data_IF_016222704627
#
_entry.id   IF_016222704627
#
_cell.length_a   1.000
_cell.length_b   1.000
_cell.length_c   1.000
_cell.angle_alpha   90.00
_cell.angle_beta   90.00
_cell.angle_gamma   90.00
#
_symmetry.space_group_name_H-M   'P 1'
#
loop_
_entity.id
_entity.type
_entity.pdbx_description
1 polymer ?
#
# COMPACT_ATOMS: atom_id res chain seq x y z
N UNK A 1 21.35 -1.36 -2.50
CA UNK A 1 21.15 -0.43 -3.63
C UNK A 1 20.14 -1.12 -4.55
N UNK A 2 20.55 -2.05 -5.23
CA UNK A 2 19.55 -2.83 -6.52
C UNK A 2 18.34 -3.70 -5.78
N UNK A 3 18.66 -4.41 -4.76
CA UNK A 3 17.75 -5.42 -3.94
C UNK A 3 16.16 -4.08 -3.08
N UNK A 4 17.02 -3.24 -2.67
CA UNK A 4 15.91 -2.40 -1.94
C UNK A 4 14.93 -2.22 -2.93
N UNK A 5 15.34 -1.53 -4.19
CA UNK A 5 15.14 -0.66 -5.07
C UNK A 5 13.38 -2.36 -5.61
N UNK A 6 13.74 -3.47 -6.30
CA UNK A 6 12.90 -4.47 -6.45
C UNK A 6 12.05 -4.25 -5.17
N UNK A 7 12.60 -4.61 -3.97
CA UNK A 7 11.73 -4.41 -2.94
C UNK A 7 10.45 -3.73 -2.37
N UNK A 8 11.13 -2.60 -2.63
CA UNK A 8 10.15 -0.85 -2.63
C UNK A 8 8.92 -1.47 -3.99
N UNK A 9 9.04 -2.25 -5.33
CA UNK A 9 8.50 -2.08 -6.31
C UNK A 9 7.44 -3.20 -5.81
N UNK A 10 7.78 -4.32 -5.29
CA UNK A 10 6.87 -5.58 -4.86
C UNK A 10 5.38 -4.83 -3.70
N UNK A 11 6.69 -3.70 -2.74
CA UNK A 11 5.86 -3.54 -1.86
C UNK A 11 4.61 -2.71 -2.48
N UNK A 12 5.04 -1.49 -3.27
CA UNK A 12 4.31 -0.58 -4.45
C UNK A 12 3.01 -1.63 -4.79
N UNK A 13 3.47 -2.77 -5.43
CA UNK A 13 2.47 -3.60 -6.41
C UNK A 13 1.52 -4.30 -5.23
N UNK A 14 1.99 -4.66 -4.44
CA UNK A 14 0.81 -5.18 -3.14
C UNK A 14 0.44 -4.28 -2.60
N UNK A 15 0.40 -3.09 -2.15
CA UNK A 15 -0.34 -2.13 -1.80
C UNK A 15 -1.12 -1.85 -2.79
N UNK A 16 -1.34 -1.66 -4.00
CA UNK A 16 -2.37 -1.24 -4.91
C UNK A 16 -3.09 -2.32 -5.11
N UNK A 17 -2.82 -3.71 -4.94
CA UNK A 17 -3.47 -5.11 -5.27
C UNK A 17 -4.24 -5.13 -4.54
N UNK A 18 -4.07 -4.64 -2.45
CA UNK A 18 -4.70 -4.56 -1.45
C UNK A 18 -5.82 -3.61 -1.43
N UNK A 19 -5.72 -2.06 -2.15
CA UNK A 19 -6.39 -1.50 -1.89
C UNK A 19 -7.17 -2.22 -2.92
N UNK A 20 -6.94 -2.55 -4.50
CA UNK A 20 -8.29 -3.00 -5.21
C UNK A 20 -9.22 -3.63 -4.71
N UNK A 21 -8.62 -4.96 -4.09
CA UNK A 21 -9.39 -5.87 -3.26
C UNK A 21 -10.06 -5.58 -2.44
N UNK A 22 -9.66 -4.45 -1.43
CA UNK A 22 -10.85 -3.88 -0.27
C UNK A 22 -11.72 -3.34 -1.43
N UNK A 23 -11.62 -2.62 -2.33
CA UNK A 23 -12.13 -2.06 -2.81
C UNK A 23 -13.61 -3.05 -3.54
N UNK A 24 -13.02 -4.24 -4.02
CA UNK A 24 -13.82 -5.14 -4.99
C UNK A 24 -14.38 -5.68 -3.59
N UNK A 25 -14.43 -6.03 -2.37
CA UNK A 25 -14.77 -6.58 -1.33
C UNK A 25 -15.99 -5.10 -0.66
N UNK A 26 -15.89 -4.01 -1.21
CA UNK A 26 -16.78 -3.28 -0.95
C UNK A 26 -18.31 -3.64 -1.48
N UNK A 27 -18.89 -3.87 0.39
CA UNK A 27 -20.91 -3.75 -0.26
C UNK A 27 -21.02 -2.62 -1.06
N UNK A 28 -22.44 -3.02 -2.51
CA UNK A 28 -22.39 -2.08 -3.46
C UNK A 28 -22.60 -0.34 -2.91
N UNK A 29 -23.52 -0.88 -1.71
CA UNK A 29 -24.05 0.03 -1.24
C UNK A 29 -23.12 1.40 -0.42
N UNK A 30 -21.63 0.65 0.14
CA UNK A 30 -20.76 1.15 1.10
C UNK A 30 -19.89 1.67 -0.32
N UNK A 31 -19.61 3.22 -0.62
CA UNK A 31 -18.14 3.41 -0.99
C UNK A 31 -17.35 3.32 -0.20
N UNK A 32 -16.17 2.77 -0.34
CA UNK A 32 -15.22 2.12 -0.05
C UNK A 32 -14.25 3.18 0.40
N UNK A 33 -13.96 3.44 1.63
CA UNK A 33 -13.10 4.31 2.80
C UNK A 33 -12.26 5.13 1.52
N UNK A 34 -11.64 3.99 1.09
CA UNK A 34 -10.39 4.33 0.44
C UNK A 34 -10.63 5.10 -0.78
N UNK A 35 -11.97 5.32 -1.54
CA UNK A 35 -12.37 6.11 -2.70
C UNK A 35 -12.41 7.77 -2.35
N UNK A 36 -12.24 8.20 -1.01
CA UNK A 36 -12.62 9.69 -0.42
C UNK A 36 -10.96 10.07 -0.84
N UNK A 37 -9.94 9.14 -0.66
CA UNK A 37 -8.98 9.13 -0.93
C UNK A 37 -8.46 10.32 -2.04
N UNK A 38 -7.78 11.09 -1.95
CA UNK A 38 -7.25 11.58 -3.40
C UNK A 38 -5.68 10.96 -3.88
N UNK A 39 -5.19 10.90 -5.05
CA UNK A 39 -3.90 10.29 -5.28
C UNK A 39 -2.47 10.51 -4.29
N UNK A 40 -2.97 11.83 -3.84
CA UNK A 40 -1.78 12.50 -3.16
C UNK A 40 -1.28 11.75 -1.94
N UNK A 41 -2.96 11.64 -1.01
CA UNK A 41 -2.95 10.73 -0.38
C UNK A 41 -3.02 9.59 0.24
N UNK A 42 -3.02 9.03 -1.14
CA UNK A 42 -2.66 7.87 -1.17
C UNK A 42 -1.22 6.97 -1.46
N UNK A 43 -0.04 8.36 -2.28
CA UNK A 43 0.99 8.50 -2.37
C UNK A 43 1.56 8.29 -1.07
N UNK A 44 0.98 9.46 0.08
CA UNK A 44 1.69 9.61 1.21
C UNK A 44 1.21 7.96 1.77
N UNK A 45 0.34 7.27 1.81
CA UNK A 45 -0.02 6.15 2.60
C UNK A 45 1.11 5.03 1.88
N UNK A 46 0.87 5.09 0.29
CA UNK A 46 2.17 3.98 -0.01
C UNK A 46 3.62 3.82 0.58
N UNK A 47 3.65 5.77 0.70
CA UNK A 47 4.74 5.67 0.70
C UNK A 47 5.55 5.14 2.70
N UNK A 48 4.28 5.88 3.71
CA UNK A 48 4.30 5.33 4.98
C UNK A 48 4.21 3.66 5.02
N UNK A 49 3.28 2.84 4.12
CA UNK A 49 3.30 1.09 3.89
C UNK A 49 4.63 0.95 4.00
N UNK A 50 5.14 1.21 2.99
CA UNK A 50 7.07 0.85 2.65
C UNK A 50 7.40 1.12 3.47
N UNK A 51 7.74 2.51 4.23
CA UNK A 51 8.56 2.51 5.56
C UNK A 51 8.48 1.76 6.27
N UNK A 52 7.44 1.45 6.47
CA UNK A 52 6.62 0.61 8.04
C UNK A 52 6.90 -0.63 7.53
N UNK A 53 6.88 -1.34 6.68
CA UNK A 53 7.14 -2.36 6.35
C UNK A 53 8.24 -2.96 6.19
N UNK A 54 9.52 -2.51 5.48
CA UNK A 54 11.07 -2.10 5.39
C UNK A 54 11.70 -2.51 7.26
N UNK A 55 11.34 -1.08 7.90
CA UNK A 55 11.18 -1.19 9.42
C UNK A 55 10.85 -2.44 10.25
N UNK A 56 9.82 -2.94 9.61
CA UNK A 56 9.72 -4.16 10.23
C UNK A 56 10.12 -4.96 9.66
N UNK A 57 10.42 -5.28 8.71
CA UNK A 57 11.56 -6.60 8.09
C UNK A 57 13.08 -6.48 8.32
N UNK A 58 13.32 -5.13 9.01
CA UNK A 58 14.51 -4.63 9.39
C UNK A 58 14.77 -5.07 10.63
N UNK A 59 13.82 -5.18 11.67
CA UNK A 59 13.61 -5.17 12.82
C UNK A 59 13.75 -6.55 13.36
N UNK A 60 13.30 -7.70 12.59
CA UNK A 60 12.83 -9.29 12.35
C UNK A 60 14.07 -9.89 12.40
N UNK A 61 15.49 -9.39 12.67
CA UNK A 61 16.68 -9.51 12.05
C UNK A 61 17.65 -9.72 13.33
#
# INVERSE_FOLDING_TARGET
MALEQEAIIQLKQDFYKRISSLQANAMPQCKPTLSFLTDEELKELEQIWIELTMWKNSQRH
#
